data_IF_293573192603
#
_entry.id   IF_293573192603
#
_cell.length_a   1.000
_cell.length_b   1.000
_cell.length_c   1.000
_cell.angle_alpha   90.00
_cell.angle_beta   90.00
_cell.angle_gamma   90.00
#
_symmetry.space_group_name_H-M   'P 1'
#
loop_
_entity.id
_entity.type
_entity.pdbx_description
1 polymer ?
#
# COMPACT_ATOMS: atom_id res chain seq x y z
N UNK A 1 0.41 6.88 -17.70
CA UNK A 1 1.32 6.48 -17.22
C UNK A 1 1.56 4.98 -18.12
N UNK A 2 3.21 4.69 -18.56
CA UNK A 2 3.54 3.72 -18.78
C UNK A 2 3.51 2.76 -18.31
N UNK A 3 3.13 1.10 -18.51
CA UNK A 3 3.50 0.08 -17.94
C UNK A 3 5.04 0.17 -18.43
N UNK A 4 5.82 -0.89 -17.14
CA UNK A 4 7.73 -1.11 -17.54
C UNK A 4 7.54 -2.53 -16.76
N UNK A 5 8.32 -3.17 -16.92
CA UNK A 5 8.59 -4.02 -16.31
C UNK A 5 9.73 -4.20 -15.09
N UNK A 6 9.21 -4.69 -14.09
CA UNK A 6 9.67 -4.90 -12.66
C UNK A 6 11.75 -5.03 -12.66
N UNK A 7 12.06 -5.03 -13.82
CA UNK A 7 13.57 -5.56 -13.77
C UNK A 7 14.52 -4.16 -14.15
N UNK A 8 13.38 -3.06 -15.01
CA UNK A 8 13.30 -1.68 -15.08
C UNK A 8 13.77 -0.77 -14.38
N UNK A 9 13.13 -1.16 -12.64
CA UNK A 9 13.06 -0.40 -12.10
C UNK A 9 14.23 -0.21 -11.31
N UNK A 10 14.35 0.93 -10.71
CA UNK A 10 15.41 1.79 -9.88
C UNK A 10 15.42 2.50 -8.94
N UNK A 11 15.20 2.45 -7.40
CA UNK A 11 14.72 2.57 -6.31
C UNK A 11 15.53 2.12 -4.98
N UNK A 12 15.40 3.18 -4.02
CA UNK A 12 16.22 3.02 -2.69
C UNK A 12 14.78 2.25 -1.51
N UNK A 13 13.92 0.84 -1.44
CA UNK A 13 12.85 0.43 -0.89
C UNK A 13 12.87 0.89 0.19
N UNK A 14 13.95 1.26 1.38
CA UNK A 14 14.35 1.84 2.41
C UNK A 14 13.49 3.35 2.58
N UNK A 15 14.03 3.76 1.82
CA UNK A 15 13.56 5.25 0.67
C UNK A 15 11.35 5.65 0.54
N UNK A 16 11.45 4.44 0.02
CA UNK A 16 10.23 4.55 -0.90
C UNK A 16 9.27 4.37 0.75
N UNK A 17 9.59 3.39 1.16
CA UNK A 17 8.37 2.79 2.49
C UNK A 17 8.83 4.02 3.14
N UNK A 18 9.95 3.99 4.36
CA UNK A 18 10.35 4.52 5.34
C UNK A 18 10.45 6.27 5.50
N UNK A 19 10.98 6.86 4.21
CA UNK A 19 10.58 8.42 4.07
C UNK A 19 9.42 8.82 3.49
N UNK A 20 9.50 8.56 2.53
CA UNK A 20 8.32 8.57 1.18
C UNK A 20 7.13 8.20 1.64
N UNK A 21 6.82 7.48 2.08
CA UNK A 21 5.49 6.36 2.49
C UNK A 21 4.90 6.48 0.50
N UNK A 22 4.11 5.24 0.98
CA UNK A 22 3.23 4.68 0.17
C UNK A 22 1.41 4.84 0.65
N UNK A 23 0.86 4.72 -0.78
CA UNK A 23 -0.87 4.98 -0.78
C UNK A 23 -0.86 3.64 -0.70
N UNK A 24 -1.45 2.67 0.49
CA UNK A 24 -2.01 1.46 -0.12
C UNK A 24 -3.71 1.98 -0.08
N UNK A 25 -4.29 1.36 -1.46
CA UNK A 25 -6.02 1.27 -2.00
C UNK A 25 -6.37 -0.33 -2.14
N UNK A 26 -7.52 0.19 -1.96
CA UNK A 26 -8.54 -1.55 -2.50
C UNK A 26 -9.83 -0.86 -2.45
N UNK A 27 -10.39 -1.25 -3.02
CA UNK A 27 -11.84 -0.93 -3.61
C UNK A 27 -11.86 -1.35 -5.82
N UNK A 28 -13.84 -1.18 -5.40
CA UNK A 28 -14.04 -0.72 -7.10
C UNK A 28 -14.69 0.16 -7.03
N UNK A 29 -15.24 0.03 -8.84
CA UNK A 29 -16.18 1.55 -8.74
C UNK A 29 -17.58 1.44 -8.23
N UNK A 30 -17.78 0.01 -8.11
CA UNK A 30 -19.19 -0.31 -7.91
C UNK A 30 -19.85 -0.27 -6.16
N UNK A 31 -18.20 -1.17 -5.54
CA UNK A 31 -18.73 -0.75 -4.02
C UNK A 31 -17.83 0.33 -3.59
N UNK A 32 -17.40 1.06 -3.83
CA UNK A 32 -16.51 1.86 -3.51
C UNK A 32 -15.22 1.72 -3.06
N UNK A 33 -14.12 2.49 -2.63
CA UNK A 33 -12.53 2.27 -2.60
C UNK A 33 -12.28 3.33 -1.24
N UNK A 34 -10.90 2.73 -0.65
CA UNK A 34 -10.37 3.66 0.13
C UNK A 34 -9.09 3.51 0.47
N UNK A 35 -8.01 4.06 0.82
CA UNK A 35 -6.86 4.62 0.98
C UNK A 35 -6.53 4.98 2.13
N UNK A 36 -5.16 4.22 2.28
CA UNK A 36 -4.54 4.55 3.65
C UNK A 36 -2.81 5.08 3.30
N UNK A 37 -2.27 5.78 4.03
CA UNK A 37 -1.17 6.08 4.14
C UNK A 37 -0.41 4.65 4.92
N UNK A 38 0.90 4.24 4.17
CA UNK A 38 1.63 3.19 4.73
C UNK A 38 3.00 3.06 4.91
N UNK A 39 3.83 3.25 5.92
CA UNK A 39 5.33 3.47 6.00
C UNK A 39 6.12 2.00 6.14
N UNK A 40 5.17 0.88 6.31
CA UNK A 40 5.92 -0.63 6.72
C UNK A 40 5.50 -1.44 5.79
N UNK A 41 6.31 -1.76 5.52
CA UNK A 41 6.32 -3.26 4.42
C UNK A 41 7.36 -3.66 4.03
N UNK A 42 7.45 -4.46 2.92
CA UNK A 42 8.82 -5.29 2.00
C UNK A 42 8.15 -4.66 0.58
N UNK A 43 9.09 -4.92 -0.48
CA UNK A 43 8.98 -5.01 -1.44
C UNK A 43 10.57 -6.04 -2.05
N UNK A 44 10.57 -7.04 -2.90
CA UNK A 44 10.92 -8.00 -3.07
C UNK A 44 10.73 -9.27 -3.76
N UNK A 45 10.91 -10.70 -3.28
CA UNK A 45 10.88 -11.76 -3.99
C UNK A 45 10.42 -12.52 -3.04
N UNK A 46 9.05 -13.45 -3.84
CA UNK A 46 8.62 -14.80 -2.48
C UNK A 46 8.36 -15.82 -3.53
N UNK A 47 8.22 -16.92 -3.24
CA UNK A 47 7.76 -18.17 -3.84
C UNK A 47 8.23 -18.43 -5.36
N UNK A 48 8.53 -17.53 -5.85
CA UNK A 48 9.36 -17.87 -7.20
C UNK A 48 10.50 -16.94 -7.76
N UNK A 49 11.16 -17.43 -8.67
CA UNK A 49 12.85 -16.95 -8.59
C UNK A 49 12.65 -15.95 -9.62
N UNK A 50 11.23 -14.75 -10.23
CA UNK A 50 11.31 -14.11 -11.17
C UNK A 50 10.00 -13.35 -10.40
N UNK A 51 9.13 -13.82 -9.31
CA UNK A 51 8.00 -13.42 -8.93
C UNK A 51 8.12 -12.30 -7.89
N UNK A 52 8.27 -10.71 -8.52
CA UNK A 52 8.15 -9.78 -7.38
C UNK A 52 6.69 -9.56 -6.66
N UNK A 53 7.30 -9.00 -5.53
CA UNK A 53 6.11 -9.28 -4.51
C UNK A 53 5.97 -7.85 -3.62
N UNK A 54 5.31 -7.81 -2.77
CA UNK A 54 5.21 -6.73 -1.85
C UNK A 54 4.57 -7.48 -0.42
N UNK A 55 4.78 -7.09 0.61
CA UNK A 55 4.29 -7.13 1.71
C UNK A 55 4.13 -6.15 2.42
N UNK A 56 2.65 -5.62 2.74
CA UNK A 56 2.01 -4.46 3.34
C UNK A 56 1.36 -4.95 4.58
N UNK A 57 1.52 -4.13 5.76
CA UNK A 57 0.63 -4.69 7.33
C UNK A 57 -0.15 -3.49 7.11
N UNK A 58 -1.55 -4.32 7.48
CA UNK A 58 -2.80 -3.46 7.89
C UNK A 58 -2.76 -3.57 9.39
N UNK A 59 -3.54 -2.62 10.34
CA UNK A 59 -3.85 -2.70 11.86
C UNK A 59 -4.90 -2.95 11.47
N UNK A 60 -5.86 -3.62 12.28
CA UNK A 60 -7.29 -4.45 12.67
C UNK A 60 -8.35 -3.20 12.44
N UNK A 61 -7.58 -1.93 13.06
CA UNK A 61 -8.88 -0.55 13.47
C UNK A 61 -8.84 -0.01 11.98
N UNK A 62 -8.07 -0.02 11.02
CA UNK A 62 -8.05 0.91 9.53
C UNK A 62 -9.62 0.04 8.79
N UNK A 63 -9.95 1.58 8.50
CA UNK A 63 -10.87 0.91 7.71
C UNK A 63 -10.64 0.47 5.89
N UNK A 64 -9.14 0.97 5.60
CA UNK A 64 -8.93 0.04 3.89
C UNK A 64 -8.79 -1.16 4.31
N UNK A 65 -8.59 -1.93 5.67
CA UNK A 65 -8.21 -3.34 6.07
C UNK A 65 -9.98 -4.15 5.10
N UNK A 66 -10.89 -3.61 5.72
CA UNK A 66 -12.36 -4.02 5.04
C UNK A 66 -12.25 -4.10 3.55
N UNK A 67 -11.63 -3.55 2.58
CA UNK A 67 -11.42 -3.02 1.25
C UNK A 67 -10.77 -4.45 1.15
N UNK A 68 -9.50 -4.38 1.43
CA UNK A 68 -8.49 -5.55 1.29
C UNK A 68 -8.75 -6.57 1.66
N UNK A 69 -9.70 -6.86 2.33
CA UNK A 69 -9.77 -8.18 2.73
C UNK A 69 -11.23 -8.69 1.63
N UNK A 70 -11.75 -8.05 0.94
CA UNK A 70 -12.54 -8.14 0.61
C UNK A 70 -12.18 -8.09 -0.99
N UNK A 71 -11.62 -6.83 -1.11
CA UNK A 71 -11.19 -7.44 -2.99
C UNK A 71 -9.66 -8.63 -3.28
N UNK A 72 -9.85 -9.09 -3.96
CA UNK A 72 -7.93 -9.42 -4.91
C UNK A 72 -7.34 -9.34 -4.91
N UNK A 73 -7.19 -7.53 -5.23
CA UNK A 73 -6.10 -6.82 -5.43
C UNK A 73 -6.09 -5.58 -4.49
N UNK A 74 -5.01 -5.10 -4.55
CA UNK A 74 -4.85 -3.54 -3.63
C UNK A 74 -3.83 -2.49 -4.30
N UNK A 75 -3.81 -2.24 -4.14
CA UNK A 75 -2.14 -0.79 -5.07
C UNK A 75 -1.46 -0.41 -4.09
N UNK A 76 -0.16 -0.10 -4.40
CA UNK A 76 1.19 0.79 -3.63
C UNK A 76 1.12 1.86 -4.56
N UNK A 77 0.93 2.99 -4.03
CA UNK A 77 1.47 4.31 -5.04
C UNK A 77 2.21 5.47 -4.39
N UNK A 78 3.40 5.37 -5.43
CA UNK A 78 4.26 6.55 -5.15
C UNK A 78 3.75 7.77 -5.15
N UNK A 79 3.73 9.21 -4.47
CA UNK A 79 3.69 9.83 -4.43
C UNK A 79 4.32 10.77 -4.69
N UNK A 80 3.90 12.47 -5.37
CA UNK A 80 4.94 13.65 -5.49
C UNK A 80 5.30 14.07 -3.85
N UNK A 81 6.49 14.51 -3.60
CA UNK A 81 7.03 15.11 -2.62
C UNK A 81 6.12 16.26 -2.35
N UNK A 82 5.44 16.57 -2.96
CA UNK A 82 4.30 17.84 -2.35
C UNK A 82 3.08 17.28 -1.93
N UNK A 83 2.79 15.82 -2.20
CA UNK A 83 1.52 15.59 -1.22
C UNK A 83 1.90 14.77 -0.22
N UNK A 84 3.30 15.09 0.91
CA UNK A 84 3.48 14.86 2.05
C UNK A 84 2.14 15.55 2.95
N UNK A 85 1.86 16.28 2.57
CA UNK A 85 0.24 16.56 3.69
C UNK A 85 -0.34 16.03 3.55
N UNK A 86 -0.85 15.61 2.32
CA UNK A 86 -2.36 14.89 1.96
C UNK A 86 -1.81 13.26 2.38
N UNK A 87 -0.80 13.02 2.30
CA UNK A 87 -0.80 11.75 2.70
C UNK A 87 -0.86 11.37 4.17
N UNK A 88 0.07 12.18 4.86
CA UNK A 88 -0.47 12.53 6.30
C UNK A 88 -1.29 12.48 6.60
N UNK A 89 -2.35 13.42 6.20
CA UNK A 89 -4.02 13.70 6.25
C UNK A 89 -4.41 11.82 6.17
N UNK A 90 -4.57 11.58 5.05
CA UNK A 90 -4.75 10.26 4.82
C UNK A 90 -4.38 9.16 5.49
N UNK A 91 -3.82 9.16 6.10
CA UNK A 91 -2.82 8.44 6.90
C UNK A 91 -3.58 8.28 8.32
N UNK A 92 -4.03 9.98 9.21
CA UNK A 92 -4.90 9.98 10.24
C UNK A 92 -6.01 10.09 10.11
N UNK A 93 -6.79 10.05 9.16
CA UNK A 93 -7.94 10.56 9.16
C UNK A 93 -9.07 8.94 8.44
N UNK A 94 -9.90 8.93 9.33
CA UNK A 94 -10.98 7.16 8.80
C UNK A 94 -11.55 7.65 7.27
N UNK A 95 -11.64 7.23 7.07
CA UNK A 95 -12.61 6.88 5.43
C UNK A 95 -14.20 6.71 5.95
N UNK A 96 -14.78 6.14 7.19
CA UNK A 96 -15.74 6.06 7.87
C UNK A 96 -16.28 7.37 7.89
N UNK A 97 -15.66 8.22 8.17
CA UNK A 97 -15.86 9.73 8.71
C UNK A 97 -16.38 10.86 7.55
N UNK A 98 -15.48 10.58 6.28
CA UNK A 98 -15.29 11.44 5.70
C UNK A 98 -14.97 10.97 4.26
N UNK A 99 -15.34 11.94 3.24
CA UNK A 99 -14.57 11.22 2.02
C UNK A 99 -13.22 12.16 2.00
N UNK A 100 -12.25 11.40 2.32
CA UNK A 100 -10.85 12.09 2.74
C UNK A 100 -10.41 12.06 1.51
N UNK A 101 -10.24 10.84 0.35
CA UNK A 101 -9.84 10.62 -1.26
C UNK A 101 -9.92 11.91 -1.32
N UNK A 102 -11.25 12.90 -1.42
CA UNK A 102 -11.54 13.69 -2.22
C UNK A 102 -11.21 15.27 -1.77
N UNK A 103 -11.15 14.83 -0.24
CA UNK A 103 -10.32 16.33 0.27
C UNK A 103 -9.28 16.26 0.25
N UNK A 104 -8.64 14.90 -0.29
CA UNK A 104 -6.85 15.41 -0.54
C UNK A 104 -6.65 15.84 -2.11
N UNK A 105 -7.56 15.94 -2.73
CA UNK A 105 -7.53 16.77 -4.02
C UNK A 105 -7.03 15.48 -4.82
N UNK A 106 -6.97 13.94 -4.81
CA UNK A 106 -6.90 12.65 -5.76
C UNK A 106 -7.84 12.23 -6.50
N UNK A 107 -7.62 12.15 -7.70
CA UNK A 107 -8.53 11.47 -8.68
C UNK A 107 -8.16 10.05 -8.79
N UNK A 108 -9.54 9.11 -8.45
CA UNK A 108 -9.44 7.71 -8.72
C UNK A 108 -9.04 7.60 -10.28
N UNK A 109 -8.84 6.44 -9.99
CA UNK A 109 -7.94 5.42 -11.64
C UNK A 109 -8.97 3.97 -11.34
N UNK A 110 -9.67 3.77 -12.05
CA UNK A 110 -9.95 2.35 -11.66
C UNK A 110 -9.42 1.75 -12.94
N UNK A 111 -9.00 0.31 -12.78
CA UNK A 111 -8.54 -0.30 -13.66
C UNK A 111 -7.93 -1.69 -13.00
N UNK A 112 -7.82 -2.89 -14.34
CA UNK A 112 -6.93 -3.94 -13.26
C UNK A 112 -7.49 -4.74 -12.56
N UNK A 113 -8.90 -4.34 -12.02
CA UNK A 113 -9.46 -4.84 -11.10
C UNK A 113 -8.87 -3.84 -9.74
N UNK A 114 -9.02 -2.74 -9.96
CA UNK A 114 -7.91 -2.25 -8.68
C UNK A 114 -7.87 -0.68 -8.77
N UNK A 115 -8.21 -0.30 -7.98
CA UNK A 115 -8.11 1.29 -7.89
C UNK A 115 -6.73 2.33 -7.31
N UNK A 116 -6.17 2.83 -8.32
CA UNK A 116 -5.09 3.82 -7.83
C UNK A 116 -5.30 5.59 -7.56
N UNK A 117 -4.43 6.69 -7.98
CA UNK A 117 -4.46 7.79 -8.39
C UNK A 117 -3.96 8.25 -9.40
N UNK A 118 -4.34 9.31 -10.15
CA UNK A 118 -3.80 10.42 -11.23
C UNK A 118 -2.72 10.37 -11.06
N UNK A 119 -2.46 10.94 -9.86
CA UNK A 119 -1.39 12.05 -9.50
C UNK A 119 -0.24 11.23 -8.96
N UNK A 120 -0.54 9.45 -8.49
CA UNK A 120 1.10 8.72 -8.27
C UNK A 120 2.38 8.88 -9.29
N UNK A 121 3.53 8.66 -9.17
CA UNK A 121 4.35 8.87 -10.04
C UNK A 121 4.71 7.23 -10.40
N UNK A 122 4.55 6.41 -9.62
CA UNK A 122 4.75 4.55 -9.26
C UNK A 122 3.27 4.25 -8.87
N UNK A 123 2.93 3.08 -9.55
CA UNK A 123 1.92 2.50 -8.84
C UNK A 123 2.38 0.82 -9.16
N UNK A 124 2.30 0.07 -8.20
CA UNK A 124 2.02 -1.13 -7.94
C UNK A 124 0.87 -1.77 -7.95
N UNK A 125 0.63 -2.87 -9.08
CA UNK A 125 -1.08 -3.31 -8.68
C UNK A 125 -0.47 -4.67 -8.38
N UNK A 126 -1.38 -4.86 -7.14
CA UNK A 126 -0.79 -6.54 -6.47
C UNK A 126 -1.97 -7.17 -5.98
N UNK A 127 -1.93 -8.15 -6.54
CA UNK A 127 -2.64 -9.23 -6.51
C UNK A 127 -2.50 -10.16 -5.07
N UNK A 128 -3.60 -10.17 -4.43
CA UNK A 128 -3.45 -10.81 -2.73
C UNK A 128 -2.91 -12.32 -2.96
N UNK A 129 -1.76 -12.62 -2.40
CA UNK A 129 -1.62 -13.82 -2.67
C UNK A 129 -1.47 -14.60 -1.36
N UNK A 130 -1.47 -13.87 -0.02
CA UNK A 130 -1.27 -15.11 1.01
C UNK A 130 -1.78 -13.35 2.64
N UNK A 131 -2.61 -13.76 3.49
CA UNK A 131 -2.79 -12.75 4.81
C UNK A 131 -2.95 -13.92 6.16
N UNK A 132 -2.00 -12.94 6.76
CA UNK A 132 -1.53 -13.69 8.07
C UNK A 132 -1.85 -12.60 9.60
N UNK A 133 -2.28 -12.79 10.27
CA UNK A 133 -1.93 -11.79 11.29
C UNK A 133 -1.08 -11.60 12.42
N UNK A 134 -0.62 -11.09 12.49
CA UNK A 134 0.58 -10.65 13.48
C UNK A 134 -0.01 -11.04 14.74
N UNK A 135 0.60 -12.08 15.61
CA UNK A 135 0.26 -12.73 16.84
C UNK A 135 1.30 -12.11 18.11
N UNK A 136 1.58 -12.00 19.22
CA UNK A 136 1.89 -11.38 20.40
C UNK A 136 2.50 -12.69 20.47
N UNK A 137 2.62 -13.83 20.45
CA UNK A 137 3.53 -15.41 20.46
C UNK A 137 4.83 -15.41 19.76
N UNK A 138 4.11 -14.34 18.68
CA UNK A 138 5.58 -14.13 17.18
C UNK A 138 6.35 -13.44 17.80
N UNK A 139 6.51 -12.85 18.66
CA UNK A 139 7.16 -11.64 19.18
C UNK A 139 8.43 -12.23 19.66
N UNK A 140 9.70 -12.11 19.37
CA UNK A 140 10.81 -12.95 20.20
C UNK A 140 11.56 -11.79 20.95
N UNK A 141 11.55 -10.30 20.42
CA UNK A 141 11.85 -9.43 20.94
C UNK A 141 10.55 -8.69 21.40
N UNK A 142 10.05 -9.00 23.19
CA UNK A 142 8.57 -8.33 23.33
C UNK A 142 8.66 -6.82 23.72
N UNK A 143 9.91 -6.09 24.09
CA UNK A 143 9.66 -5.02 24.11
C UNK A 143 9.09 -3.85 22.56
N UNK A 144 9.38 -4.61 21.52
CA UNK A 144 9.11 -4.14 20.08
C UNK A 144 7.33 -4.01 20.31
N UNK A 145 6.81 -5.39 20.92
CA UNK A 145 5.85 -5.67 21.05
C UNK A 145 4.42 -4.42 22.14
N UNK A 146 4.96 -4.38 22.91
CA UNK A 146 4.93 -3.60 23.64
C UNK A 146 4.89 -1.87 23.27
N UNK A 147 6.02 -1.43 22.70
CA UNK A 147 6.55 -0.30 22.12
C UNK A 147 5.05 -0.31 20.98
N UNK A 148 4.87 -1.13 19.94
CA UNK A 148 4.31 -0.96 18.83
C UNK A 148 2.93 -1.26 18.86
N UNK A 149 2.12 -1.97 19.71
CA UNK A 149 1.31 -2.32 19.83
C UNK A 149 0.39 -2.41 21.63
N UNK A 150 0.73 -0.82 22.23
CA UNK A 150 0.51 -0.85 23.48
C UNK A 150 -1.27 -1.14 23.99
N UNK A 151 -1.89 -0.84 22.65
CA UNK A 151 -3.79 -1.59 22.59
C UNK A 151 -3.84 -2.72 21.61
N UNK A 152 -3.22 -3.46 21.63
CA UNK A 152 -2.92 -4.87 20.86
C UNK A 152 -3.51 -4.48 19.33
N UNK A 153 -3.93 -3.73 18.75
CA UNK A 153 -4.23 -3.27 17.43
C UNK A 153 -2.99 -3.94 16.10
N UNK A 154 -3.01 -5.26 16.32
CA UNK A 154 -1.72 -5.65 15.28
C UNK A 154 -2.21 -5.67 13.99
N UNK A 155 -1.24 -6.03 13.09
CA UNK A 155 -1.55 -5.98 11.69
C UNK A 155 -1.81 -7.02 11.51
N UNK A 156 -2.73 -7.20 10.54
CA UNK A 156 -2.39 -8.01 9.40
C UNK A 156 -1.31 -8.07 8.24
N UNK A 157 -0.70 -8.96 8.34
CA UNK A 157 0.41 -8.86 6.93
C UNK A 157 -0.04 -9.64 5.59
N UNK A 158 -0.46 -8.46 4.53
CA UNK A 158 -0.90 -9.11 2.77
C UNK A 158 0.54 -9.51 2.46
N UNK A 159 0.54 -10.40 1.65
CA UNK A 159 1.51 -10.60 0.37
C UNK A 159 0.89 -10.36 -1.03
N UNK A 160 1.20 -9.79 -1.16
CA UNK A 160 0.66 -9.24 -3.19
C UNK A 160 1.82 -9.74 -4.14
N UNK A 161 1.54 -10.45 -5.01
CA UNK A 161 2.33 -10.36 -6.26
C UNK A 161 2.03 -9.59 -7.07
N UNK A 162 3.08 -8.39 -7.37
CA UNK A 162 3.12 -7.59 -8.44
C UNK A 162 2.55 -8.01 -9.72
N UNK A 163 1.43 -7.96 -10.23
CA UNK A 163 1.53 -8.28 -11.29
C UNK A 163 1.17 -7.05 -12.53
N UNK A 164 1.40 -6.02 -12.27
CA UNK A 164 1.67 -4.75 -13.29
C UNK A 164 2.73 -3.26 -12.36
N UNK A 165 2.64 -2.77 -12.97
CA UNK A 165 4.04 -1.52 -12.76
C UNK A 165 3.53 -0.40 -13.47
N UNK A 166 3.03 0.94 -13.08
CA UNK A 166 2.82 1.36 -13.72
C UNK A 166 4.01 3.01 -13.37
N UNK A 167 4.61 3.62 -14.28
CA UNK A 167 5.09 4.82 -13.58
C UNK A 167 4.46 5.67 -15.08
N UNK A 168 4.47 7.30 -14.20
CA UNK A 168 4.19 8.56 -14.94
C UNK A 168 5.70 9.02 -15.70
N UNK A 169 6.61 8.99 -15.25
CA UNK A 169 7.60 9.37 -15.97
C UNK A 169 8.95 8.46 -15.17
N UNK A 170 10.30 8.80 -16.13
CA UNK A 170 11.59 7.45 -15.72
C UNK A 170 12.28 7.89 -14.67
N UNK A 171 11.83 8.70 -13.87
CA UNK A 171 12.40 8.52 -12.60
C UNK A 171 13.00 7.36 -11.68
N UNK A 172 11.92 6.60 -11.76
CA UNK A 172 12.36 5.18 -11.22
C UNK A 172 12.62 4.10 -12.27
N UNK A 173 13.39 4.41 -13.60
CA UNK A 173 14.00 3.71 -14.57
C UNK A 173 15.36 3.97 -14.56
N UNK A 174 15.81 2.89 -15.10
CA UNK A 174 17.37 2.78 -14.92
C UNK A 174 18.37 1.68 -15.55
#
# INVERSE_FOLDING_TARGET
MKEVCYKDLKFNPFNLLGKEWMLLSAGNEQDGCNTMTISWGHIGCMWGHNDPTVVAYIRASRYTKTFVDKEDYFTLCVMDASFKKQMAYLGSVSGRDENKIEKAGLTKVFADNSVYFKEAKLVLVCKKEYAADLKESGFIDKEIFEQAYPNGDLHTMYVGKIEKILVRDDEYLG
#
